data_IF_715024953622
#
_entry.id   IF_715024953622
#
_cell.length_a   1.000
_cell.length_b   1.000
_cell.length_c   1.000
_cell.angle_alpha   90.00
_cell.angle_beta   90.00
_cell.angle_gamma   90.00
#
_symmetry.space_group_name_H-M   'P 1'
#
loop_
_entity.id
_entity.type
_entity.pdbx_description
1 polymer ?
#
# COMPACT_ATOMS: atom_id res chain seq x y z
N UNK A 1 3.39 -16.21 -5.40
CA UNK A 1 3.70 -15.21 -4.33
C UNK A 1 3.99 -14.28 -5.21
N UNK A 2 3.51 -12.84 -5.50
CA UNK A 2 4.04 -11.88 -6.57
C UNK A 2 4.98 -10.91 -5.90
N UNK A 3 5.49 -11.05 -6.61
CA UNK A 3 7.15 -10.18 -6.31
C UNK A 3 6.67 -8.60 -6.20
N UNK A 4 7.13 -7.81 -5.12
CA UNK A 4 6.44 -6.34 -5.16
C UNK A 4 6.74 -5.25 -6.09
N UNK A 5 7.86 -5.67 -6.80
CA UNK A 5 8.32 -5.56 -8.15
C UNK A 5 7.22 -5.15 -9.19
N UNK A 6 7.09 -6.29 -9.32
CA UNK A 6 6.41 -6.66 -10.09
C UNK A 6 4.88 -6.02 -10.06
N UNK A 7 4.42 -6.67 -8.99
CA UNK A 7 2.51 -6.16 -8.59
C UNK A 7 3.18 -4.48 -8.50
N UNK A 8 3.81 -3.71 -8.28
CA UNK A 8 4.03 -2.22 -8.37
C UNK A 8 3.90 -1.80 -9.80
N UNK A 9 4.73 -2.56 -11.16
CA UNK A 9 4.76 -2.52 -12.46
C UNK A 9 3.35 -2.62 -12.85
N UNK A 10 2.44 -4.01 -12.48
CA UNK A 10 0.99 -3.82 -12.82
C UNK A 10 0.07 -2.49 -12.43
N UNK A 11 0.32 -2.36 -11.25
CA UNK A 11 -0.27 -0.78 -10.12
C UNK A 11 0.10 0.30 -11.12
N UNK A 12 1.01 0.21 -11.83
CA UNK A 12 1.42 1.60 -12.76
C UNK A 12 0.70 1.67 -14.01
N UNK A 13 0.69 0.51 -14.52
CA UNK A 13 0.31 -0.17 -16.33
C UNK A 13 -1.48 0.62 -15.66
N UNK A 14 -1.69 -0.57 -14.57
CA UNK A 14 -3.74 -0.14 -14.69
C UNK A 14 -4.10 -0.25 -13.08
N UNK A 15 -3.68 1.33 -12.64
CA UNK A 15 -4.02 1.87 -11.34
C UNK A 15 -5.34 1.41 -10.73
N UNK A 16 -6.40 0.86 -11.68
CA UNK A 16 -8.06 0.04 -11.26
C UNK A 16 -7.83 -1.17 -11.15
N UNK A 17 -6.59 -1.94 -11.38
CA UNK A 17 -6.85 -3.43 -10.83
C UNK A 17 -6.72 -3.71 -9.64
N UNK A 18 -7.77 -5.07 -9.23
CA UNK A 18 -7.67 -5.58 -8.16
C UNK A 18 -6.49 -6.34 -7.75
N UNK A 19 -6.34 -6.04 -6.44
CA UNK A 19 -5.14 -7.00 -5.74
C UNK A 19 -6.04 -6.98 -4.71
N UNK A 20 -5.30 -8.00 -3.91
CA UNK A 20 -5.28 -9.01 -2.51
C UNK A 20 -5.43 -8.12 -1.66
N UNK A 21 -5.59 -7.49 0.00
CA UNK A 21 -5.38 -7.15 0.67
C UNK A 21 -3.88 -7.18 1.16
N UNK A 22 -3.50 -8.98 1.27
CA UNK A 22 -2.10 -9.32 1.78
C UNK A 22 -1.19 -8.68 0.51
N UNK A 23 -1.06 -8.56 -0.63
CA UNK A 23 -0.44 -8.28 -1.46
C UNK A 23 -0.36 -6.72 -1.23
N UNK A 24 -1.20 -5.86 -1.00
CA UNK A 24 -0.78 -4.61 -0.30
C UNK A 24 -0.62 -4.09 0.32
N UNK A 25 -0.56 -5.01 1.74
CA UNK A 25 0.36 -5.02 2.62
C UNK A 25 1.55 -5.30 2.51
N UNK A 26 1.70 -6.07 1.55
CA UNK A 26 3.35 -6.26 1.35
C UNK A 26 3.97 -5.33 0.54
N UNK A 27 3.13 -4.94 -0.38
CA UNK A 27 3.65 -3.75 -1.20
C UNK A 27 3.74 -2.51 -0.22
N UNK A 28 3.11 -1.91 0.57
CA UNK A 28 3.22 -1.46 1.66
C UNK A 28 4.28 -1.22 2.58
N UNK A 29 4.86 -2.56 3.00
CA UNK A 29 6.00 -2.81 3.71
C UNK A 29 7.19 -2.35 2.70
N UNK A 30 6.82 -3.10 1.26
CA UNK A 30 8.32 -3.01 0.11
C UNK A 30 8.59 -1.56 0.53
N UNK A 31 7.83 -0.48 0.06
CA UNK A 31 8.00 0.85 -0.14
C UNK A 31 8.25 1.65 1.65
N UNK A 32 8.33 0.78 2.88
CA UNK A 32 9.03 0.90 3.79
C UNK A 32 7.83 1.62 4.60
N UNK A 33 6.52 1.18 4.25
CA UNK A 33 5.75 1.68 5.40
C UNK A 33 5.55 0.75 6.63
N UNK A 34 5.19 1.29 8.21
CA UNK A 34 5.24 0.05 8.96
C UNK A 34 4.02 -0.01 9.80
N UNK A 35 3.54 -0.88 9.72
CA UNK A 35 2.04 -1.27 10.57
C UNK A 35 2.30 -0.71 12.14
N UNK A 36 1.69 0.49 12.45
CA UNK A 36 1.66 1.26 13.19
C UNK A 36 0.61 0.40 14.52
N UNK A 37 -0.73 0.28 13.98
CA UNK A 37 -1.26 0.31 14.97
C UNK A 37 -2.66 -1.07 14.44
N UNK A 38 -2.91 -2.13 15.05
CA UNK A 38 -4.23 -3.07 14.11
C UNK A 38 -5.34 -3.05 14.80
N UNK A 39 -6.65 -2.69 14.77
CA UNK A 39 -8.02 -2.66 15.35
C UNK A 39 -9.04 -3.63 14.37
N UNK A 40 -9.25 -4.93 14.37
CA UNK A 40 -10.11 -5.55 13.81
C UNK A 40 -9.37 -5.43 12.87
N UNK A 41 -10.52 -5.01 11.33
CA UNK A 41 -9.69 -5.76 10.08
C UNK A 41 -9.05 -4.50 9.49
N UNK A 42 -8.87 -3.06 10.54
CA UNK A 42 -7.82 -1.65 10.35
C UNK A 42 -6.37 -2.11 10.07
N UNK A 43 -5.86 -1.57 9.62
CA UNK A 43 -4.70 -0.98 9.86
C UNK A 43 -4.09 0.34 9.81
N UNK A 44 -3.11 1.19 10.71
CA UNK A 44 -2.43 1.99 9.98
C UNK A 44 -1.06 2.23 10.05
N UNK A 45 -0.90 2.53 8.82
CA UNK A 45 0.39 2.60 8.18
C UNK A 45 1.34 3.97 8.37
N UNK A 46 2.37 3.91 8.81
CA UNK A 46 3.65 5.18 9.29
C UNK A 46 4.56 5.23 8.77
N UNK A 47 5.16 6.10 7.65
CA UNK A 47 6.23 6.31 7.20
C UNK A 47 7.00 7.19 7.33
N UNK A 48 8.17 7.09 7.73
CA UNK A 48 8.66 8.51 8.07
C UNK A 48 9.04 9.94 7.12
N UNK A 49 8.13 9.72 5.75
CA UNK A 49 8.21 11.02 5.28
C UNK A 49 7.16 11.31 4.98
N UNK A 50 6.37 10.69 5.99
CA UNK A 50 4.54 11.02 5.80
C UNK A 50 4.42 11.95 7.72
N UNK A 51 3.63 13.01 7.46
CA UNK A 51 3.01 13.94 8.11
C UNK A 51 1.95 13.07 9.37
N UNK A 52 1.35 11.68 8.44
CA UNK A 52 0.32 11.82 9.13
C UNK A 52 0.16 10.21 8.69
N UNK A 53 -0.29 9.43 9.88
CA UNK A 53 -0.81 7.93 9.27
C UNK A 53 -1.20 7.76 7.87
N UNK A 54 -1.28 6.32 7.58
CA UNK A 54 -2.21 5.88 6.28
C UNK A 54 -3.40 4.76 6.58
N UNK A 55 -4.20 5.09 7.07
CA UNK A 55 -5.08 4.19 7.29
C UNK A 55 -5.80 3.37 6.29
N UNK A 56 -5.59 2.07 6.38
CA UNK A 56 -6.17 0.80 5.34
C UNK A 56 -7.40 0.26 5.79
N UNK A 57 -7.92 -0.77 5.18
CA UNK A 57 -8.71 -2.09 5.70
C UNK A 57 -8.90 -2.61 4.38
N UNK A 58 -9.60 -4.43 4.42
CA UNK A 58 -9.81 -5.03 3.68
C UNK A 58 -11.38 -4.50 2.95
N UNK A 59 -11.95 -4.84 1.94
CA UNK A 59 -13.03 -5.08 1.62
C UNK A 59 -13.21 -6.53 0.76
N UNK A 60 -13.55 -7.41 1.87
CA UNK A 60 -13.72 -8.65 2.19
C UNK A 60 -11.93 -9.59 1.74
N UNK A 61 -11.44 -9.81 0.85
CA UNK A 61 -10.28 -10.27 0.28
C UNK A 61 -8.87 -9.00 -0.18
N UNK A 62 -9.88 -8.37 -0.45
CA UNK A 62 -9.17 -7.21 -1.62
C UNK A 62 -8.99 -6.23 -0.56
N UNK A 63 -8.37 -5.21 -1.52
CA UNK A 63 -7.72 -4.18 -0.90
C UNK A 63 -8.83 -3.17 -1.61
N UNK A 64 -9.33 -2.02 -0.70
CA UNK A 64 -10.22 -1.03 -0.88
C UNK A 64 -9.38 -0.46 -2.54
N UNK A 65 -9.40 -0.06 -3.67
CA UNK A 65 -9.33 0.14 -4.89
C UNK A 65 -8.93 1.86 -5.00
N UNK A 66 -9.55 2.70 -3.99
CA UNK A 66 -9.02 3.89 -3.82
C UNK A 66 -7.98 4.18 -2.43
N UNK A 67 -7.75 3.27 -1.70
CA UNK A 67 -6.49 2.91 -0.37
C UNK A 67 -5.14 2.72 -2.06
N UNK A 68 -5.34 1.74 -2.55
CA UNK A 68 -4.11 1.68 -3.92
C UNK A 68 -3.90 2.54 -4.25
N UNK A 69 -5.20 3.84 -4.85
CA UNK A 69 -4.79 4.79 -5.58
C UNK A 69 -3.84 5.78 -4.39
N UNK A 70 -4.46 6.41 -3.23
CA UNK A 70 -3.90 6.75 -2.46
C UNK A 70 -2.56 6.66 -1.84
N UNK A 71 -1.93 5.35 -2.51
CA UNK A 71 -0.82 4.82 -2.07
C UNK A 71 -0.26 5.28 -3.08
N UNK A 72 -0.56 5.03 -4.42
CA UNK A 72 0.38 5.70 -5.33
C UNK A 72 0.65 6.69 -5.30
N UNK A 73 -0.19 7.64 -4.58
CA UNK A 73 -0.74 9.37 -5.12
C UNK A 73 0.83 9.77 -4.12
N UNK A 74 0.71 9.35 -2.76
CA UNK A 74 1.75 8.94 -1.39
C UNK A 74 3.11 8.75 -2.08
N UNK A 75 3.43 7.89 -2.82
CA UNK A 75 4.46 7.18 -3.56
C UNK A 75 4.79 8.32 -4.57
N UNK A 76 4.16 8.80 -5.47
CA UNK A 76 4.68 9.92 -5.97
C UNK A 76 4.84 11.37 -5.63
N UNK A 77 4.06 11.73 -4.58
CA UNK A 77 4.11 13.06 -3.66
C UNK A 77 5.66 13.23 -3.07
N UNK A 78 5.95 11.97 -2.50
CA UNK A 78 7.01 11.75 -1.13
C UNK A 78 8.57 11.05 -1.87
N UNK A 79 8.23 10.92 -2.79
CA UNK A 79 9.24 10.57 -3.86
C UNK A 79 9.71 9.15 -3.04
N UNK A 80 8.60 8.16 -2.88
CA UNK A 80 9.02 6.86 -1.99
C UNK A 80 9.38 5.76 -3.29
N UNK A 81 10.46 5.03 -2.89
CA UNK A 81 10.60 3.53 -3.27
C UNK A 81 10.87 2.89 -2.43
N UNK A 82 10.90 1.25 -3.56
CA UNK A 82 11.49 0.13 -2.84
C UNK A 82 12.91 -0.04 -2.16
N UNK A 83 12.70 -0.16 -0.73
CA UNK A 83 13.32 -0.79 -0.37
C UNK A 83 14.06 -1.64 -0.65
N UNK A 84 15.49 -1.47 -0.68
CA UNK A 84 16.64 -2.78 -1.05
C UNK A 84 16.09 -3.80 0.09
#
# INVERSE_FOLDING_TARGET
MTRPDKLYAKLLSNPRAAISFRDFEKLLAAFGFENARTVGSHRQYVHPKLNRPFPVQPTGKDAKRYQVREFLELVEEHGLYIQP
#
